data_IF_458438069237
#
_entry.id   IF_458438069237
#
_cell.length_a   1.000
_cell.length_b   1.000
_cell.length_c   1.000
_cell.angle_alpha   90.00
_cell.angle_beta   90.00
_cell.angle_gamma   90.00
#
_symmetry.space_group_name_H-M   'P 1'
#
loop_
_entity.id
_entity.type
_entity.pdbx_description
1 polymer ?
#
# COMPACT_ATOMS: atom_id res chain seq x y z
N UNK A 1 -31.21 1.21 1.56
CA UNK A 1 -30.94 2.35 2.69
C UNK A 1 -29.16 1.94 2.79
N UNK A 2 -28.20 2.91 3.06
CA UNK A 2 -26.90 2.66 2.90
C UNK A 2 -26.45 1.78 4.12
N UNK A 3 -26.61 1.09 4.37
CA UNK A 3 -26.07 -0.07 5.71
C UNK A 3 -24.80 0.01 6.41
N UNK A 4 -24.82 1.63 6.43
CA UNK A 4 -23.37 2.01 7.42
C UNK A 4 -22.83 1.23 8.79
N UNK A 5 -23.77 0.46 9.46
CA UNK A 5 -23.45 -0.40 10.99
C UNK A 5 -23.16 -1.62 9.85
N UNK A 6 -23.12 -2.05 8.55
CA UNK A 6 -22.94 -2.99 8.25
C UNK A 6 -21.32 -3.07 7.66
N UNK A 7 -20.70 -1.42 7.23
CA UNK A 7 -19.69 -1.32 6.74
C UNK A 7 -18.82 -1.09 8.09
N UNK A 8 -19.37 -0.51 9.46
CA UNK A 8 -19.13 -0.20 10.85
C UNK A 8 -18.11 -1.91 11.01
N UNK A 9 -19.32 -2.60 11.35
CA UNK A 9 -18.55 -4.25 11.88
C UNK A 9 -17.65 -4.68 11.06
N UNK A 10 -17.74 -4.52 9.17
CA UNK A 10 -16.71 -4.79 8.66
C UNK A 10 -15.53 -4.10 9.06
N UNK A 11 -15.65 -3.10 8.80
CA UNK A 11 -14.23 -2.29 9.22
C UNK A 11 -13.22 -2.70 10.52
N UNK A 12 -13.98 -2.90 12.03
CA UNK A 12 -13.82 -3.52 13.23
C UNK A 12 -13.24 -4.98 12.92
N UNK A 13 -14.00 -5.77 12.21
CA UNK A 13 -13.78 -6.80 12.43
C UNK A 13 -12.08 -7.21 11.40
N UNK A 14 -12.09 -6.70 10.15
CA UNK A 14 -11.05 -6.73 9.27
C UNK A 14 -9.86 -5.86 10.74
N UNK A 15 -9.91 -4.67 10.92
CA UNK A 15 -9.08 -4.09 11.78
C UNK A 15 -8.29 -4.89 12.65
N UNK A 16 -9.23 -5.59 13.67
CA UNK A 16 -8.75 -6.53 14.47
C UNK A 16 -8.17 -7.97 14.63
N UNK A 17 -7.82 -8.16 12.92
CA UNK A 17 -7.70 -9.14 12.62
C UNK A 17 -6.33 -9.04 11.43
N UNK A 18 -6.22 -7.08 10.92
CA UNK A 18 -5.47 -6.68 10.80
C UNK A 18 -4.17 -6.56 12.06
N UNK A 19 -4.52 -6.19 12.94
CA UNK A 19 -3.39 -5.35 14.06
C UNK A 19 -3.27 -6.95 14.64
N UNK A 20 -3.52 -8.02 15.01
CA UNK A 20 -3.44 -8.99 15.92
C UNK A 20 -1.81 -9.81 14.58
N UNK A 21 -2.71 -9.49 13.44
CA UNK A 21 -1.38 -9.87 12.10
C UNK A 21 0.31 -9.36 12.72
N UNK A 22 -0.29 -7.52 12.79
CA UNK A 22 0.67 -6.79 13.19
C UNK A 22 1.78 -7.04 14.38
N UNK A 23 0.12 -6.86 15.31
CA UNK A 23 1.03 -7.35 16.77
C UNK A 23 2.11 -9.32 16.77
N UNK A 24 1.14 -10.15 16.08
CA UNK A 24 2.81 -10.84 16.15
C UNK A 24 3.81 -11.00 15.63
N UNK A 25 3.73 -10.20 14.36
CA UNK A 25 4.96 -9.93 13.85
C UNK A 25 5.82 -9.02 14.44
N UNK A 26 5.64 -7.55 14.95
CA UNK A 26 6.01 -6.64 15.61
C UNK A 26 6.58 -6.62 17.03
N UNK A 27 5.52 -7.19 17.88
CA UNK A 27 6.01 -7.54 19.03
C UNK A 27 6.43 -8.84 19.37
N UNK A 28 6.18 -10.22 18.72
CA UNK A 28 6.03 -11.41 19.43
C UNK A 28 7.15 -12.16 18.33
N UNK A 29 7.27 -11.52 17.27
CA UNK A 29 8.34 -12.15 16.18
C UNK A 29 7.44 -13.15 15.77
N UNK A 30 6.39 -13.50 15.57
CA UNK A 30 5.97 -14.94 15.44
C UNK A 30 5.61 -14.84 14.13
N UNK A 31 6.27 -15.20 13.09
CA UNK A 31 5.80 -15.33 11.48
C UNK A 31 4.19 -16.16 11.18
N UNK A 32 4.34 -17.75 11.98
CA UNK A 32 3.26 -18.43 11.45
C UNK A 32 1.99 -17.46 12.13
N UNK A 33 2.03 -17.33 13.27
CA UNK A 33 1.04 -16.28 13.69
C UNK A 33 0.28 -14.84 12.88
N UNK A 34 1.55 -14.77 12.22
CA UNK A 34 1.30 -13.17 11.60
C UNK A 34 0.82 -13.89 10.26
N UNK A 35 1.15 -14.79 9.15
CA UNK A 35 0.98 -15.74 8.23
C UNK A 35 -1.01 -16.08 8.51
N UNK A 36 -1.17 -16.89 9.66
CA UNK A 36 -2.05 -17.40 9.94
C UNK A 36 -3.86 -16.21 10.24
N UNK A 37 -3.08 -15.19 10.64
CA UNK A 37 -4.16 -13.68 10.68
C UNK A 37 -4.11 -13.50 9.59
N UNK A 38 -3.22 -13.06 9.05
CA UNK A 38 -3.56 -12.64 7.54
C UNK A 38 -4.06 -13.14 6.54
N UNK A 39 -4.28 -14.71 6.92
CA UNK A 39 -4.52 -15.63 5.37
C UNK A 39 -6.70 -15.65 6.21
N UNK A 40 -6.60 -15.52 7.95
CA UNK A 40 -7.59 -15.22 8.01
C UNK A 40 -8.33 -13.87 7.42
N UNK A 41 -7.59 -12.77 7.91
CA UNK A 41 -7.81 -11.40 7.20
C UNK A 41 -8.63 -11.87 5.32
N UNK A 42 -8.33 -12.63 4.89
CA UNK A 42 -8.63 -12.44 3.27
C UNK A 42 -9.65 -13.40 3.22
N UNK A 43 -9.80 -14.88 3.91
CA UNK A 43 -10.86 -15.39 4.36
C UNK A 43 -12.09 -14.53 4.88
N UNK A 44 -11.96 -13.73 5.68
CA UNK A 44 -13.11 -12.68 6.57
C UNK A 44 -13.82 -11.30 5.63
N UNK A 45 -12.54 -11.10 5.19
CA UNK A 45 -12.81 -10.29 3.55
C UNK A 45 -13.83 -10.87 2.84
N UNK A 46 -13.67 -12.03 2.26
CA UNK A 46 -14.55 -12.47 1.55
C UNK A 46 -15.61 -13.00 2.04
N UNK A 47 -16.15 -13.49 2.89
CA UNK A 47 -17.14 -13.63 3.65
C UNK A 47 -18.19 -12.76 3.63
N UNK A 48 -17.28 -11.13 4.60
CA UNK A 48 -17.81 -10.03 4.83
C UNK A 48 -17.78 -9.12 3.23
N UNK A 49 -17.42 -9.25 2.21
CA UNK A 49 -17.76 -8.77 1.27
C UNK A 49 -18.75 -9.50 0.59
N UNK A 50 -19.24 -10.77 0.49
CA UNK A 50 -20.41 -11.53 0.13
C UNK A 50 -21.63 -11.04 1.06
N UNK A 51 -21.47 -10.80 2.41
CA UNK A 51 -22.47 -10.59 3.38
C UNK A 51 -22.83 -9.32 2.79
N UNK A 52 -21.75 -8.24 2.72
CA UNK A 52 -21.74 -6.36 2.75
C UNK A 52 -22.75 -6.57 1.07
N UNK A 53 -22.18 -6.75 0.02
CA UNK A 53 -22.99 -6.91 -1.36
C UNK A 53 -23.10 -7.70 -2.19
N UNK A 54 -22.68 -9.44 -1.74
CA UNK A 54 -22.57 -10.35 -2.81
C UNK A 54 -21.25 -10.18 -3.75
N UNK A 55 -20.38 -9.98 -3.40
CA UNK A 55 -19.44 -9.86 -4.54
C UNK A 55 -17.58 -10.32 -3.94
N UNK A 56 -17.75 -10.80 -2.82
CA UNK A 56 -16.68 -11.52 -2.37
C UNK A 56 -15.55 -10.30 -2.28
N UNK A 57 -14.39 -10.52 -2.36
CA UNK A 57 -13.47 -9.44 -3.15
C UNK A 57 -13.38 -8.19 -3.86
N UNK A 58 -14.16 -8.89 -4.91
CA UNK A 58 -14.72 -7.19 -5.58
C UNK A 58 -15.16 -6.54 -4.92
N UNK A 59 -15.85 -6.51 -3.78
CA UNK A 59 -16.83 -5.43 -2.85
C UNK A 59 -15.64 -4.38 -2.37
N UNK A 60 -14.30 -5.11 -2.10
CA UNK A 60 -13.45 -4.41 -1.81
C UNK A 60 -12.11 -3.81 -2.52
N UNK A 61 -12.95 -3.70 -4.02
CA UNK A 61 -11.28 -3.17 -5.14
C UNK A 61 -10.76 -4.46 -5.72
N UNK A 62 -10.62 -5.89 -5.27
CA UNK A 62 -10.25 -6.76 -5.75
C UNK A 62 -10.97 -7.83 -7.19
N UNK A 63 -11.15 -7.06 -7.83
CA UNK A 63 -11.62 -8.35 -8.43
C UNK A 63 -10.46 -8.81 -9.55
N UNK A 64 -10.94 -10.54 -9.74
CA UNK A 64 -9.97 -11.25 -10.54
C UNK A 64 -10.48 -11.30 -11.80
N UNK A 65 -10.07 -10.75 -12.87
CA UNK A 65 -10.44 -10.43 -14.54
C UNK A 65 -8.85 -10.26 -15.16
N UNK A 66 -9.00 -10.61 -16.43
CA UNK A 66 -7.54 -10.55 -17.47
C UNK A 66 -6.68 -9.17 -17.47
N UNK A 67 -7.44 -8.34 -16.96
CA UNK A 67 -6.88 -6.55 -16.52
C UNK A 67 -6.09 -7.00 -15.10
N UNK A 68 -6.34 -7.25 -14.41
CA UNK A 68 -5.39 -7.92 -13.47
C UNK A 68 -3.86 -7.96 -13.41
N UNK A 69 -3.21 -8.69 -14.43
CA UNK A 69 -1.71 -8.78 -14.33
C UNK A 69 -1.25 -7.96 -15.16
N UNK A 70 -1.86 -6.56 -16.04
CA UNK A 70 -1.56 -5.41 -16.49
C UNK A 70 -1.08 -4.57 -15.62
N UNK A 71 -2.52 -4.37 -14.34
CA UNK A 71 -2.22 -3.40 -13.43
C UNK A 71 -1.37 -3.62 -12.30
N UNK A 72 -1.29 -5.02 -11.91
CA UNK A 72 -0.08 -5.67 -11.03
C UNK A 72 1.18 -5.27 -12.35
N UNK A 73 1.68 -5.79 -12.80
CA UNK A 73 2.57 -4.86 -13.72
C UNK A 73 2.98 -3.66 -13.80
N UNK A 74 1.67 -2.88 -13.73
CA UNK A 74 2.23 -0.98 -13.92
C UNK A 74 2.17 -1.12 -12.48
N UNK A 75 1.46 -1.33 -11.36
CA UNK A 75 1.68 -1.66 -9.80
C UNK A 75 3.15 -2.04 -9.46
N UNK A 76 3.64 -2.98 -9.67
CA UNK A 76 5.11 -3.04 -9.56
C UNK A 76 5.56 -2.22 -9.99
N UNK A 77 6.55 -1.85 -11.15
CA UNK A 77 6.98 -0.57 -11.48
C UNK A 77 6.91 0.56 -11.03
N UNK A 78 5.62 1.25 -10.77
CA UNK A 78 5.49 2.36 -9.72
C UNK A 78 6.33 2.03 -8.46
N UNK A 79 5.70 1.22 -8.35
CA UNK A 79 6.22 0.75 -6.32
C UNK A 79 7.77 1.15 -6.24
N UNK A 80 8.57 -0.21 -7.57
CA UNK A 80 10.19 0.55 -7.40
C UNK A 80 10.56 1.82 -7.87
N UNK A 81 9.06 2.66 -8.73
CA UNK A 81 9.69 4.24 -8.82
C UNK A 81 9.15 4.94 -7.95
N UNK A 82 8.35 4.64 -6.92
CA UNK A 82 7.42 5.45 -5.21
C UNK A 82 8.71 5.25 -4.77
N UNK A 83 9.60 4.20 -4.57
CA UNK A 83 10.95 4.08 -3.01
C UNK A 83 12.14 4.10 -3.95
N UNK A 84 12.65 4.10 -4.64
CA UNK A 84 13.64 3.68 -5.25
C UNK A 84 14.10 5.13 -6.11
N UNK A 85 13.20 6.14 -6.79
CA UNK A 85 13.88 7.50 -6.84
C UNK A 85 13.93 8.47 -5.62
N UNK A 86 13.46 7.92 -4.55
CA UNK A 86 13.68 9.19 -3.13
C UNK A 86 15.00 8.59 -2.84
N UNK A 87 15.65 7.24 -2.96
CA UNK A 87 16.42 6.44 -2.54
C UNK A 87 18.07 7.01 -3.07
N UNK A 88 17.35 7.08 -4.59
CA UNK A 88 18.23 7.70 -5.63
C UNK A 88 18.80 8.80 -5.35
N UNK A 89 17.81 10.10 -5.03
CA UNK A 89 17.91 11.26 -4.89
C UNK A 89 18.76 11.34 -3.70
N UNK A 90 18.47 10.48 -2.39
CA UNK A 90 19.39 10.64 -1.12
C UNK A 90 20.53 10.33 -0.97
N UNK A 91 21.19 9.82 -2.12
CA UNK A 91 22.44 9.12 -2.51
C UNK A 91 23.09 10.21 -2.81
N UNK A 92 22.02 10.91 -4.33
CA UNK A 92 22.74 12.02 -4.84
C UNK A 92 22.98 13.08 -4.39
N UNK A 93 21.84 13.76 -2.95
CA UNK A 93 22.40 14.34 -2.61
C UNK A 93 22.97 14.27 -0.91
N UNK A 94 23.99 13.09 -0.85
CA UNK A 94 24.76 13.27 0.03
C UNK A 94 23.71 12.80 1.25
N UNK A 95 22.29 12.49 1.14
CA UNK A 95 21.61 12.04 2.88
C UNK A 95 21.94 10.97 2.92
N UNK A 96 22.20 9.93 2.04
CA UNK A 96 22.37 8.14 2.41
C UNK A 96 23.59 7.69 2.01
N UNK A 97 24.17 7.32 2.26
CA UNK A 97 25.32 6.55 1.79
C UNK A 97 25.48 4.59 1.66
N UNK A 98 25.85 4.10 0.63
CA UNK A 98 25.81 2.59 0.86
C UNK A 98 27.17 2.38 1.36
N UNK A 99 27.31 1.71 2.48
CA UNK A 99 28.43 1.02 3.17
C UNK A 99 28.45 -0.04 2.80
N UNK A 100 27.67 -1.18 1.97
CA UNK A 100 27.63 -2.47 1.79
C UNK A 100 26.77 -2.74 1.03
N UNK A 101 27.39 -4.05 0.17
CA UNK A 101 25.81 -4.61 -0.55
C UNK A 101 26.75 -5.77 -0.52
N UNK A 102 25.60 -6.73 0.06
CA UNK A 102 26.05 -7.81 -0.17
C UNK A 102 25.62 -8.94 -1.27
N UNK A 103 26.28 -9.97 -1.42
CA UNK A 103 26.20 -10.98 -2.43
C UNK A 103 24.64 -11.36 -2.97
N UNK A 104 24.20 -11.50 -3.90
CA UNK A 104 23.01 -11.99 -4.57
C UNK A 104 22.35 -13.14 -3.64
N UNK A 105 23.28 -13.82 -3.15
CA UNK A 105 22.30 -15.71 -2.50
C UNK A 105 21.97 -14.45 -1.29
N UNK A 106 22.52 -14.19 -0.40
CA UNK A 106 22.27 -13.13 0.60
C UNK A 106 21.23 -12.55 0.54
N UNK A 107 20.83 -11.43 -0.70
CA UNK A 107 19.86 -10.51 -1.01
C UNK A 107 18.39 -11.17 -1.26
N UNK A 108 18.56 -12.80 -1.81
CA UNK A 108 17.39 -13.17 -2.15
C UNK A 108 17.29 -13.98 -0.70
N UNK A 109 18.18 -14.71 0.10
CA UNK A 109 17.51 -15.18 0.89
C UNK A 109 17.09 -14.35 2.15
N UNK A 110 17.20 -13.20 2.30
CA UNK A 110 16.50 -11.79 3.28
C UNK A 110 15.47 -11.59 2.57
N UNK A 111 15.65 -11.18 1.61
CA UNK A 111 14.36 -10.21 0.83
C UNK A 111 13.28 -11.48 0.41
N UNK A 112 13.26 -12.62 0.21
CA UNK A 112 12.04 -13.53 -0.32
C UNK A 112 11.61 -13.65 0.43
N UNK A 113 11.18 -13.93 1.35
CA UNK A 113 10.37 -14.23 2.74
C UNK A 113 9.82 -12.86 3.21
N UNK A 114 10.63 -11.31 3.21
CA UNK A 114 10.17 -10.89 3.46
C UNK A 114 8.74 -10.20 2.53
N UNK A 115 9.16 -10.00 1.35
CA UNK A 115 8.35 -10.14 0.29
C UNK A 115 7.34 -11.20 0.04
N UNK A 116 7.54 -12.50 0.51
CA UNK A 116 6.41 -13.14 0.82
C UNK A 116 5.39 -12.53 1.70
N UNK A 117 5.37 -12.07 2.88
CA UNK A 117 5.04 -12.20 4.07
C UNK A 117 4.28 -10.74 3.78
N UNK A 118 5.04 -9.37 3.20
CA UNK A 118 4.47 -8.66 2.84
C UNK A 118 3.44 -8.29 2.07
N UNK A 119 3.59 -8.86 0.93
CA UNK A 119 2.45 -9.34 0.49
C UNK A 119 0.83 -9.02 0.80
N UNK A 120 0.58 -9.75 1.77
CA UNK A 120 -0.57 -10.00 2.67
C UNK A 120 -0.63 -8.92 2.90
N UNK A 121 -0.07 -8.52 4.48
CA UNK A 121 -0.22 -7.36 4.94
C UNK A 121 -0.41 -5.84 4.12
N UNK A 122 0.63 -5.22 2.48
CA UNK A 122 -0.16 -4.43 1.97
C UNK A 122 -1.47 -4.66 1.36
N UNK A 123 -1.87 -5.79 0.84
CA UNK A 123 -3.43 -5.49 0.68
C UNK A 123 -4.31 -6.10 1.27
N UNK A 124 -3.82 -6.16 2.57
CA UNK A 124 -5.19 -6.52 3.51
C UNK A 124 -5.08 -4.83 4.01
N UNK A 125 -4.05 -4.03 4.68
CA UNK A 125 -4.09 -2.83 4.46
C UNK A 125 -4.56 -1.90 3.55
N UNK A 126 -4.79 -2.24 2.30
CA UNK A 126 -5.00 -1.66 1.58
C UNK A 126 -6.58 -1.66 1.31
N UNK A 127 -6.82 -3.02 1.49
CA UNK A 127 -8.39 -3.33 1.86
C UNK A 127 -9.22 -2.02 2.73
N UNK A 128 -8.20 -2.19 4.44
CA UNK A 128 -8.55 -1.30 5.21
C UNK A 128 -8.87 0.14 5.23
N UNK A 129 -7.70 0.73 4.23
CA UNK A 129 -7.64 1.72 4.61
C UNK A 129 -8.10 2.34 3.50
N UNK A 130 -8.67 1.94 2.47
CA UNK A 130 -8.72 2.59 0.64
C UNK A 130 -10.20 1.31 0.13
N UNK A 131 -10.17 0.32 0.27
CA UNK A 131 -11.26 -0.41 -0.47
C UNK A 131 -12.35 -0.38 0.45
N UNK A 132 -12.35 -0.12 1.46
CA UNK A 132 -13.48 -0.12 2.29
C UNK A 132 -14.18 1.22 1.80
N UNK A 133 -13.23 2.23 2.33
CA UNK A 133 -13.73 3.63 2.17
C UNK A 133 -14.12 3.64 0.79
N UNK A 134 -13.71 3.63 -0.23
CA UNK A 134 -13.89 3.54 -1.75
C UNK A 134 -15.40 3.10 -2.09
N UNK A 135 -15.64 1.73 -1.42
CA UNK A 135 -17.10 1.13 -1.74
C UNK A 135 -18.00 1.72 -0.92
N UNK A 136 -17.94 2.49 -0.10
CA UNK A 136 -18.98 3.26 0.92
C UNK A 136 -19.03 4.83 0.16
N UNK A 137 -18.32 5.62 -0.36
CA UNK A 137 -18.03 7.08 -0.50
C UNK A 137 -17.95 7.21 -1.52
N UNK A 138 -17.04 6.40 -2.57
CA UNK A 138 -16.85 6.84 -3.89
C UNK A 138 -18.17 7.75 -4.65
N UNK A 139 -19.04 7.22 -4.85
CA UNK A 139 -20.48 7.65 -5.57
C UNK A 139 -21.01 8.85 -4.23
N UNK A 140 -20.52 9.53 -3.83
CA UNK A 140 -20.97 10.48 -2.56
C UNK A 140 -19.99 11.67 -2.31
N UNK A 141 -18.63 10.83 -1.87
CA UNK A 141 -17.72 11.84 -1.86
C UNK A 141 -17.14 12.50 -3.28
N UNK A 142 -16.68 13.67 -3.10
CA UNK A 142 -15.39 14.24 -4.27
C UNK A 142 -14.23 13.12 -3.93
N UNK A 143 -13.70 13.04 -5.55
CA UNK A 143 -12.23 12.36 -5.11
C UNK A 143 -11.29 12.67 -4.20
N UNK A 144 -10.91 14.27 -4.39
CA UNK A 144 -10.38 14.80 -3.39
C UNK A 144 -10.33 14.46 -1.97
N UNK A 145 -11.73 14.33 -1.20
CA UNK A 145 -12.28 14.48 -0.12
C UNK A 145 -12.13 13.33 0.34
N UNK A 146 -12.24 11.92 -0.38
CA UNK A 146 -12.13 10.66 -0.28
C UNK A 146 -10.41 10.22 -0.29
N UNK A 147 -9.66 10.84 -1.32
CA UNK A 147 -8.40 10.74 -0.71
C UNK A 147 -7.54 11.53 0.29
N UNK A 148 -8.28 12.51 0.56
CA UNK A 148 -7.51 12.57 1.98
C UNK A 148 -8.21 12.09 3.51
N UNK A 149 -9.69 11.43 3.28
CA UNK A 149 -10.10 11.15 4.48
C UNK A 149 -9.49 9.58 4.03
N UNK A 150 -9.09 8.75 3.03
CA UNK A 150 -8.32 7.88 3.10
C UNK A 150 -6.72 8.07 3.26
N UNK A 151 -6.54 8.79 3.48
CA UNK A 151 -4.94 9.13 3.67
C UNK A 151 -4.76 9.00 5.11
N UNK A 152 -5.78 10.33 5.60
CA UNK A 152 -5.61 10.18 6.96
C UNK A 152 -6.01 8.45 7.84
N UNK A 153 -7.19 8.05 7.41
CA UNK A 153 -7.70 6.37 7.79
C UNK A 153 -6.16 5.58 7.47
N UNK A 154 -5.23 5.32 6.51
CA UNK A 154 -3.94 5.41 6.54
C UNK A 154 -2.58 5.23 7.51
N UNK A 155 -2.67 6.90 7.80
CA UNK A 155 -2.06 7.15 8.96
C UNK A 155 -2.43 6.85 9.95
N UNK A 156 -3.59 6.57 10.72
CA UNK A 156 -4.26 6.06 11.68
C UNK A 156 -4.02 4.92 11.84
N UNK A 157 -4.34 4.19 10.64
CA UNK A 157 -3.56 2.98 11.28
C UNK A 157 -2.55 2.54 11.38
N UNK A 158 -1.62 2.92 10.99
CA UNK A 158 0.02 3.04 11.67
C UNK A 158 0.06 3.02 13.83
N UNK A 159 -1.35 2.82 14.34
CA UNK A 159 -1.43 2.85 15.51
C UNK A 159 -0.04 2.92 16.46
N UNK A 160 0.72 1.80 16.30
CA UNK A 160 1.97 1.50 16.71
C UNK A 160 3.18 2.43 16.53
N UNK A 161 3.18 3.70 15.31
CA UNK A 161 4.11 4.79 15.04
C UNK A 161 3.38 5.91 14.99
N UNK A 162 2.55 5.99 15.81
CA UNK A 162 2.03 7.64 16.12
C UNK A 162 2.88 8.00 17.00
N UNK A 163 3.62 7.18 17.52
CA UNK A 163 5.10 7.92 18.58
C UNK A 163 6.16 8.29 17.54
N UNK A 164 6.02 8.32 16.66
CA UNK A 164 7.34 8.09 15.95
C UNK A 164 7.37 9.52 15.42
N UNK A 165 6.24 10.25 15.57
CA UNK A 165 6.89 11.96 15.52
C UNK A 165 6.32 12.50 14.37
N UNK A 166 6.14 13.61 13.98
CA UNK A 166 5.80 14.42 13.07
C UNK A 166 6.20 14.27 11.26
N UNK A 167 7.66 13.57 11.38
CA UNK A 167 8.11 13.36 10.24
C UNK A 167 7.50 12.12 9.67
N UNK A 168 7.72 10.57 10.76
CA UNK A 168 6.60 9.63 10.28
C UNK A 168 5.21 9.68 10.27
N UNK A 169 4.84 10.90 10.33
CA UNK A 169 3.33 11.09 9.91
C UNK A 169 3.21 11.43 8.95
N UNK A 170 4.33 12.58 8.39
CA UNK A 170 3.96 13.60 7.48
C UNK A 170 4.35 12.40 5.90
N UNK A 171 5.00 11.24 6.15
CA UNK A 171 5.41 10.34 4.66
C UNK A 171 4.65 9.62 4.50
N UNK A 172 3.77 8.94 6.16
CA UNK A 172 2.61 7.76 5.87
C UNK A 172 1.41 8.30 5.14
N UNK A 173 1.25 10.15 5.92
CA UNK A 173 -0.21 10.19 5.19
C UNK A 173 0.13 11.03 3.77
N UNK A 174 1.36 11.18 3.46
CA UNK A 174 1.52 11.32 2.02
C UNK A 174 1.45 9.90 0.85
N UNK A 175 2.26 8.81 1.32
CA UNK A 175 1.86 7.64 1.26
C UNK A 175 0.26 7.35 0.58
N UNK A 176 -0.37 7.50 1.73
CA UNK A 176 -1.65 7.79 1.70
C UNK A 176 -2.45 7.89 1.23
N UNK A 177 -1.75 9.49 0.73
CA UNK A 177 -2.22 10.06 -1.04
C UNK A 177 -2.07 9.70 -2.17
N UNK A 178 -0.71 8.99 -2.22
CA UNK A 178 -0.35 8.45 -3.61
C UNK A 178 -0.95 6.82 -3.55
N UNK A 179 -1.20 6.50 -2.80
CA UNK A 179 -1.60 5.08 -2.73
C UNK A 179 -3.28 4.97 -3.49
N UNK A 180 -4.06 5.95 -2.89
CA UNK A 180 -5.57 5.61 -2.90
C UNK A 180 -5.63 6.34 -4.58
N UNK A 181 -4.80 6.91 -5.12
CA UNK A 181 -4.89 7.38 -6.54
C UNK A 181 -5.51 6.21 -7.25
N UNK A 182 -4.19 4.88 -7.64
CA UNK A 182 -4.87 4.40 -8.86
C UNK A 182 -5.88 3.74 -8.58
N UNK A 183 -6.56 3.24 -6.84
CA UNK A 183 -8.18 3.01 -7.15
C UNK A 183 -9.31 4.22 -7.50
N UNK A 184 -8.83 5.17 -7.25
CA UNK A 184 -9.79 6.24 -7.80
C UNK A 184 -10.23 6.64 -9.26
N UNK A 185 -9.15 6.28 -9.55
CA UNK A 185 -9.31 6.21 -11.27
C UNK A 185 -9.56 5.13 -11.83
N UNK A 186 -9.34 3.65 -11.26
CA UNK A 186 -9.72 2.37 -11.86
C UNK A 186 -10.42 1.71 -11.29
N UNK A 187 -10.79 1.57 -10.24
CA UNK A 187 -11.76 1.18 -9.38
C UNK A 187 -11.42 -0.29 -8.94
N UNK A 188 -10.12 -0.45 -8.91
CA UNK A 188 -9.12 -1.62 -8.54
C UNK A 188 -8.01 -1.26 -7.52
N UNK A 189 -7.73 -2.05 -6.80
CA UNK A 189 -6.46 -2.16 -5.71
C UNK A 189 -5.47 -3.29 -6.36
N UNK A 190 -5.11 -3.61 -7.65
CA UNK A 190 -4.42 -5.16 -7.99
C UNK A 190 -3.43 -3.71 -8.85
N UNK A 191 -3.79 -2.38 -8.86
CA UNK A 191 -2.45 -1.13 -8.86
C UNK A 191 -1.98 -0.97 -7.68
N UNK A 192 -2.70 -0.44 -6.74
CA UNK A 192 -2.74 -0.07 -6.09
C UNK A 192 -1.75 -1.00 -4.63
N UNK A 193 -2.03 -2.14 -4.51
CA UNK A 193 -1.28 -3.02 -3.76
C UNK A 193 -0.33 -3.73 -4.54
N UNK A 194 0.33 -3.78 -5.75
CA UNK A 194 0.94 -4.40 -6.11
C UNK A 194 1.61 -3.05 -6.45
N UNK A 195 1.69 -1.68 -6.23
CA UNK A 195 2.84 -0.41 -6.03
C UNK A 195 3.26 -0.25 -4.61
N UNK A 196 1.92 -0.63 -3.51
CA UNK A 196 2.04 -0.59 -2.08
C UNK A 196 3.34 -2.38 -2.03
N UNK A 197 3.10 -3.14 -2.61
CA UNK A 197 3.98 -4.32 -2.48
C UNK A 197 5.78 -3.95 -2.90
N UNK A 198 5.51 -3.73 -3.83
CA UNK A 198 7.11 -3.73 -4.70
C UNK A 198 7.99 -2.52 -3.96
N UNK A 199 6.63 -1.52 -4.02
CA UNK A 199 7.66 -0.60 -2.52
C UNK A 199 8.36 -0.92 -1.28
N UNK A 200 7.21 -1.47 -0.54
CA UNK A 200 8.11 -2.32 0.83
C UNK A 200 8.84 -3.24 0.21
N UNK A 201 9.33 -3.80 -0.55
CA UNK A 201 10.03 -4.85 -0.46
C UNK A 201 11.28 -3.89 -0.78
N UNK A 202 11.41 -2.85 -2.07
CA UNK A 202 12.25 -2.00 -2.64
C UNK A 202 12.71 -1.50 -1.27
N UNK A 203 12.24 -1.06 -0.19
CA UNK A 203 12.58 -0.61 0.83
C UNK A 203 13.32 -1.36 1.83
N UNK A 204 12.85 -2.57 2.34
CA UNK A 204 13.39 -3.21 2.70
C UNK A 204 14.54 -4.00 1.94
N UNK A 205 14.96 -4.08 0.72
CA UNK A 205 16.26 -4.25 0.44
C UNK A 205 17.30 -3.08 0.58
N UNK A 206 16.88 -2.06 -0.03
CA UNK A 206 17.75 -0.62 0.50
C UNK A 206 18.05 -0.25 1.62
N UNK A 207 17.41 -0.79 2.55
CA UNK A 207 17.38 -0.02 4.39
C UNK A 207 17.80 -1.22 4.93
N UNK A 208 17.52 -2.44 4.88
CA UNK A 208 17.46 -3.50 5.67
C UNK A 208 18.31 -4.78 5.16
N UNK A 209 19.24 -4.93 3.85
CA UNK A 209 19.90 -5.53 3.07
C UNK A 209 21.14 -5.00 2.62
N UNK A 210 20.98 -4.15 1.71
CA UNK A 210 21.79 -3.10 1.88
C UNK A 210 22.15 -2.12 2.95
N UNK A 211 23.55 -1.98 3.69
CA UNK A 211 23.85 -1.65 4.49
C UNK A 211 23.61 -0.01 3.98
N UNK A 212 23.04 0.85 4.91
CA UNK A 212 23.56 2.57 4.18
C UNK A 212 23.56 3.16 6.01
N UNK A 213 24.30 4.28 6.00
CA UNK A 213 24.18 5.20 6.70
C UNK A 213 23.59 6.28 6.21
N UNK A 214 23.17 7.20 7.73
CA UNK A 214 22.53 8.31 7.01
C UNK A 214 23.23 9.64 7.57
N UNK A 215 24.04 10.38 6.80
CA UNK A 215 24.31 11.59 7.16
C UNK A 215 23.75 12.81 7.97
N UNK A 216 23.95 13.19 9.84
CA UNK A 216 23.32 13.88 10.26
C UNK A 216 23.68 15.03 10.15
N UNK A 217 23.79 15.78 9.13
CA UNK A 217 24.10 16.94 8.55
C UNK A 217 23.11 17.50 7.81
N UNK A 218 22.50 16.71 6.91
CA UNK A 218 21.35 16.89 6.06
C UNK A 218 19.62 17.51 6.39
N UNK A 219 18.68 17.48 5.34
CA UNK A 219 17.66 17.47 5.15
C UNK A 219 17.77 15.61 5.80
N UNK A 220 16.59 15.56 6.50
CA UNK A 220 15.99 13.71 7.30
C UNK A 220 15.86 13.10 5.76
N UNK A 221 15.90 11.95 5.56
CA UNK A 221 15.43 10.76 4.69
C UNK A 221 14.37 10.95 4.50
N UNK A 222 12.88 11.10 5.61
CA UNK A 222 11.42 10.67 5.33
C UNK A 222 11.30 12.07 4.99
N UNK A 223 11.64 13.10 5.60
CA UNK A 223 11.27 14.57 4.87
C UNK A 223 11.24 14.84 3.47
N UNK A 224 12.50 14.30 2.67
CA UNK A 224 13.04 13.92 1.48
C UNK A 224 11.98 13.31 0.79
N UNK A 225 11.99 12.08 1.51
CA UNK A 225 10.71 11.01 1.09
C UNK A 225 9.76 11.44 0.51
N UNK A 226 9.15 12.39 1.52
CA UNK A 226 7.59 12.91 1.70
C UNK A 226 7.76 14.07 0.63
N UNK A 227 8.72 14.57 -0.14
CA UNK A 227 8.85 15.60 -1.11
C UNK A 227 8.66 15.17 -2.39
N UNK A 228 9.61 14.35 -2.51
CA UNK A 228 9.63 13.27 -3.56
C UNK A 228 8.30 12.79 -3.80
N UNK A 229 7.59 11.99 -2.76
CA UNK A 229 6.08 11.67 -3.55
C UNK A 229 5.23 12.97 -3.55
N UNK A 230 5.08 14.52 -3.45
CA UNK A 230 4.41 15.47 -4.02
C UNK A 230 4.74 15.43 -5.42
N UNK A 231 6.17 15.02 -5.95
CA UNK A 231 6.38 14.94 -7.10
C UNK A 231 6.03 13.66 -7.79
N UNK A 232 5.96 12.78 -7.32
CA UNK A 232 5.70 11.26 -8.13
C UNK A 232 3.76 11.20 -8.04
N UNK A 233 3.21 11.46 -6.94
CA UNK A 233 1.66 11.63 -7.21
C UNK A 233 1.03 12.05 -8.36
N UNK A 234 1.30 13.31 -9.50
CA UNK A 234 1.08 13.94 -10.42
C UNK A 234 1.23 12.95 -11.69
N UNK A 235 2.18 12.07 -11.48
CA UNK A 235 2.82 10.68 -12.06
C UNK A 235 1.69 9.75 -11.87
N UNK A 236 2.07 9.05 -10.54
CA UNK A 236 0.81 7.92 -10.37
C UNK A 236 -0.64 8.39 -10.91
N UNK A 237 -1.09 9.87 -10.76
CA UNK A 237 -2.35 9.88 -11.18
C UNK A 237 -2.59 10.00 -13.00
N UNK A 238 -1.65 10.58 -13.72
CA UNK A 238 -1.48 9.78 -15.23
C UNK A 238 -1.16 8.72 -15.78
N UNK A 239 -0.69 7.96 -15.20
CA UNK A 239 -0.51 6.77 -15.30
C UNK A 239 -1.75 5.85 -15.05
N UNK A 240 -2.41 6.09 -13.90
CA UNK A 240 -3.58 5.41 -13.81
C UNK A 240 -4.74 5.97 -14.23
N UNK A 241 -5.18 6.72 -14.82
CA UNK A 241 -5.54 7.41 -15.79
C UNK A 241 -5.41 7.18 -17.03
N UNK A 242 -4.66 7.02 -17.71
CA UNK A 242 -4.06 6.36 -18.94
C UNK A 242 -4.85 4.61 -19.17
N UNK A 243 -4.39 4.44 -17.79
CA UNK A 243 -4.50 2.89 -17.69
C UNK A 243 -6.28 2.63 -17.47
N UNK A 244 -7.08 3.31 -17.29
CA UNK A 244 -8.41 3.39 -16.89
C UNK A 244 -8.57 3.54 -18.12
N UNK A 245 -8.48 5.05 -19.08
CA UNK A 245 -8.99 4.88 -20.49
C UNK A 245 -9.03 4.15 -21.41
N UNK A 246 -7.86 3.16 -21.32
CA UNK A 246 -7.67 1.79 -22.23
C UNK A 246 -8.83 0.67 -21.52
N UNK A 247 -9.03 0.55 -20.12
CA UNK A 247 -10.32 -0.33 -19.88
C UNK A 247 -11.83 0.48 -20.17
N UNK A 248 -12.11 1.38 -20.35
CA UNK A 248 -12.99 2.04 -21.31
C UNK A 248 -13.28 1.83 -22.77
N UNK A 249 -12.17 1.77 -23.56
CA UNK A 249 -12.32 2.08 -24.65
C UNK A 249 -12.08 0.77 -25.25
N UNK A 250 -11.79 -0.55 -24.30
CA UNK A 250 -12.03 -1.85 -24.74
C UNK A 250 -13.12 -3.12 -24.59
N UNK A 251 -14.34 -1.93 -24.42
CA UNK A 251 -15.55 -2.55 -24.01
C UNK A 251 -16.36 -2.11 -25.77
N UNK A 252 -15.96 -2.01 -26.78
CA UNK A 252 -16.72 -1.59 -28.12
C UNK A 252 -16.59 -3.27 -29.00
N UNK A 253 -15.97 -4.31 -28.58
CA UNK A 253 -15.53 -5.52 -29.91
C UNK A 253 -15.72 -6.65 -28.35
N UNK A 254 -17.47 -7.10 -28.38
CA UNK A 254 -17.78 -8.44 -28.82
C UNK A 254 -19.11 -8.54 -29.13
#
# INVERSE_FOLDING_TARGET
MKHYWKIIVVFVLLFLVYHGAEYMIVFKNNVIGFLALQGLFFVLAWFLGNWYSGNGLKAWGLPFNRKVFKLAGIGLVMGILLYGLPFGVSLLLGVEQVINVPNLKTMVTMSLPFAFGVLFSSFSEDILTRGILYSQFHTTLKPVLLALCSALVYLLNHIYRLTDGPESWSYIFMLGLVFIVPLLNTGNLWFTGMMHWAGNVFFHVTHNVIQTDTNEGGISPNYLFALCMIAILPIVWLVSKTVSADFNSGTTTV
#
